data_IF_712445504059
#
_entry.id   IF_712445504059
#
_cell.length_a   1.000
_cell.length_b   1.000
_cell.length_c   1.000
_cell.angle_alpha   90.00
_cell.angle_beta   90.00
_cell.angle_gamma   90.00
#
_symmetry.space_group_name_H-M   'P 1'
#
loop_
_entity.id
_entity.type
_entity.pdbx_description
1 polymer ?
#
# COMPACT_ATOMS: atom_id res chain seq x y z
N UNK A 1 -16.21 -2.88 -21.34
CA UNK A 1 -16.39 -1.72 -20.22
C UNK A 1 -17.23 -2.94 -18.66
N UNK A 2 -16.41 -2.75 -17.15
CA UNK A 2 -16.93 -3.14 -16.25
C UNK A 2 -16.59 -1.84 -15.49
N UNK A 3 -17.20 -1.90 -14.43
CA UNK A 3 -16.91 -0.97 -12.93
C UNK A 3 -16.07 -1.27 -12.66
N UNK A 4 -15.46 -0.41 -11.95
CA UNK A 4 -14.08 -0.42 -11.24
C UNK A 4 -13.91 -0.69 -9.79
N UNK A 5 -14.91 -1.84 -9.42
CA UNK A 5 -16.11 -2.13 -7.98
C UNK A 5 -15.57 -3.78 -8.07
N UNK A 6 -15.35 -4.32 -7.19
CA UNK A 6 -15.21 -5.61 -6.84
C UNK A 6 -16.10 -6.42 -7.85
N UNK A 7 -17.50 -6.56 -7.98
CA UNK A 7 -18.34 -7.29 -9.35
C UNK A 7 -17.83 -6.90 -10.20
N UNK A 8 -17.63 -5.88 -10.88
CA UNK A 8 -17.25 -5.16 -12.48
C UNK A 8 -15.90 -5.89 -12.51
N UNK A 9 -14.96 -6.31 -11.09
CA UNK A 9 -13.59 -7.20 -11.49
C UNK A 9 -13.88 -8.62 -12.06
N UNK A 10 -15.45 -9.48 -11.15
CA UNK A 10 -15.50 -10.98 -11.25
C UNK A 10 -16.40 -10.80 -12.70
N UNK A 11 -17.22 -9.59 -13.09
CA UNK A 11 -18.03 -10.16 -14.79
C UNK A 11 -16.75 -9.45 -15.68
N UNK A 12 -15.68 -8.85 -15.66
CA UNK A 12 -14.75 -8.77 -16.54
C UNK A 12 -13.84 -10.22 -16.76
N UNK A 13 -13.59 -10.93 -15.38
CA UNK A 13 -13.42 -11.90 -15.12
C UNK A 13 -13.74 -13.35 -15.81
N UNK A 14 -15.41 -13.13 -15.39
CA UNK A 14 -16.06 -13.84 -16.44
C UNK A 14 -16.02 -14.01 -18.08
N UNK A 15 -16.19 -12.54 -18.34
CA UNK A 15 -16.14 -12.40 -19.85
C UNK A 15 -14.78 -12.67 -20.41
N UNK A 16 -13.53 -12.43 -19.69
CA UNK A 16 -12.49 -13.10 -20.51
C UNK A 16 -12.74 -14.65 -20.45
N UNK A 17 -12.88 -15.43 -19.02
CA UNK A 17 -13.03 -16.49 -19.12
C UNK A 17 -13.82 -17.15 -21.04
N UNK A 18 -15.00 -16.78 -20.73
CA UNK A 18 -15.69 -16.77 -22.02
C UNK A 18 -15.39 -16.11 -23.52
N UNK A 19 -14.58 -15.63 -23.32
CA UNK A 19 -13.45 -15.17 -24.72
C UNK A 19 -12.75 -15.93 -24.88
N UNK A 20 -11.36 -16.05 -24.16
CA UNK A 20 -10.16 -17.33 -24.07
C UNK A 20 -11.40 -18.66 -24.62
N UNK A 21 -12.24 -18.98 -23.66
CA UNK A 21 -12.52 -20.35 -24.33
C UNK A 21 -13.23 -20.92 -25.34
N UNK A 22 -14.12 -19.66 -25.70
CA UNK A 22 -15.26 -20.16 -26.51
C UNK A 22 -14.77 -18.82 -28.06
N UNK A 23 -14.07 -17.99 -27.83
CA UNK A 23 -13.63 -17.41 -29.00
C UNK A 23 -12.42 -16.96 -29.13
N UNK A 24 -11.72 -18.10 -28.69
CA UNK A 24 -9.81 -17.89 -28.41
C UNK A 24 -9.27 -17.09 -29.74
N UNK A 25 -9.86 -16.96 -31.04
CA UNK A 25 -9.50 -16.74 -32.29
C UNK A 25 -9.14 -15.20 -32.13
N UNK A 26 -9.98 -14.59 -31.43
CA UNK A 26 -10.38 -13.11 -31.48
C UNK A 26 -9.29 -12.63 -30.14
N UNK A 27 -9.00 -13.34 -29.35
CA UNK A 27 -7.79 -13.33 -28.00
C UNK A 27 -6.60 -13.06 -28.44
N UNK A 28 -6.19 -14.39 -29.76
CA UNK A 28 -5.24 -14.86 -30.37
C UNK A 28 -4.93 -13.34 -31.70
N UNK A 29 -6.05 -13.27 -31.96
CA UNK A 29 -5.90 -12.12 -32.99
C UNK A 29 -5.61 -10.90 -32.33
N UNK A 30 -6.16 -10.78 -30.67
CA UNK A 30 -5.54 -9.56 -30.57
C UNK A 30 -6.38 -8.69 -30.64
N UNK A 31 -8.18 -8.84 -30.25
CA UNK A 31 -8.84 -8.21 -31.01
C UNK A 31 -9.60 -7.28 -29.78
N UNK A 32 -9.25 -8.18 -28.35
CA UNK A 32 -9.76 -7.79 -27.13
C UNK A 32 -9.08 -6.91 -26.46
N UNK A 33 -9.93 -5.66 -25.93
CA UNK A 33 -9.49 -4.59 -25.21
C UNK A 33 -10.60 -4.79 -24.15
N UNK A 34 -9.99 -3.74 -22.88
CA UNK A 34 -10.59 -3.46 -21.90
C UNK A 34 -10.87 -2.02 -21.67
N UNK A 35 -11.78 -1.28 -21.87
CA UNK A 35 -11.53 0.19 -21.75
C UNK A 35 -11.64 0.56 -20.29
N UNK A 36 -11.12 1.60 -19.83
CA UNK A 36 -10.31 1.93 -18.75
C UNK A 36 -11.41 3.18 -17.91
N UNK A 37 -12.45 3.49 -17.53
CA UNK A 37 -12.77 4.40 -16.80
C UNK A 37 -11.62 5.14 -16.26
N UNK A 38 -12.13 6.88 -16.24
CA UNK A 38 -11.06 7.42 -14.68
C UNK A 38 -11.89 7.03 -13.68
N UNK A 39 -10.91 6.88 -12.37
CA UNK A 39 -11.50 6.67 -10.92
C UNK A 39 -12.42 8.43 -10.74
N UNK A 40 -11.70 9.33 -11.00
CA UNK A 40 -11.67 10.34 -10.46
C UNK A 40 -11.84 11.55 -11.43
N UNK A 41 -12.85 12.59 -11.06
CA UNK A 41 -13.21 14.11 -11.80
C UNK A 41 -12.75 14.91 -11.09
N UNK A 42 -11.66 15.83 -10.86
CA UNK A 42 -11.47 17.12 -10.26
C UNK A 42 -12.28 18.21 -10.95
N UNK A 43 -11.93 19.07 -10.43
CA UNK A 43 -13.34 20.32 -11.07
C UNK A 43 -12.91 21.43 -10.14
N UNK A 44 -11.87 22.62 -10.72
CA UNK A 44 -11.53 23.95 -10.09
C UNK A 44 -12.10 25.04 -11.18
N UNK A 45 -13.67 25.55 -10.40
CA UNK A 45 -13.76 26.87 -11.24
C UNK A 45 -14.58 25.79 -12.23
N UNK A 46 -14.30 26.89 -13.83
CA UNK A 46 -14.80 26.15 -14.77
C UNK A 46 -13.96 24.69 -15.66
N UNK A 47 -12.54 25.09 -14.90
CA UNK A 47 -11.46 23.48 -15.01
C UNK A 47 -12.22 22.49 -15.16
N UNK A 48 -11.91 21.42 -15.73
CA UNK A 48 -12.57 19.94 -15.22
C UNK A 48 -11.37 19.03 -16.10
N UNK A 49 -10.88 17.94 -14.89
CA UNK A 49 -10.20 16.93 -15.34
C UNK A 49 -10.06 15.74 -14.94
N UNK A 50 -10.18 14.84 -15.96
CA UNK A 50 -10.59 13.42 -15.16
C UNK A 50 -9.26 12.68 -15.14
N UNK A 51 -9.14 11.86 -14.10
CA UNK A 51 -7.24 10.89 -14.02
C UNK A 51 -8.02 9.53 -13.49
N UNK A 52 -7.25 8.78 -13.99
CA UNK A 52 -7.66 6.88 -14.60
C UNK A 52 -7.07 6.46 -12.84
N UNK A 53 -6.15 6.96 -12.25
CA UNK A 53 -5.62 6.18 -11.12
C UNK A 53 -5.42 7.01 -9.67
N UNK A 54 -5.07 5.88 -8.43
CA UNK A 54 -5.10 6.65 -7.13
C UNK A 54 -3.32 7.41 -7.48
N UNK A 55 -2.13 7.07 -7.64
CA UNK A 55 -1.40 7.59 -7.71
C UNK A 55 -1.28 8.97 -8.81
N UNK A 56 -1.95 8.91 -10.17
CA UNK A 56 -1.91 10.00 -10.74
C UNK A 56 -2.83 11.13 -9.57
N UNK A 57 -3.68 10.97 -9.50
CA UNK A 57 -4.43 11.76 -8.45
C UNK A 57 -3.77 12.53 -6.95
N UNK A 58 -2.65 11.85 -6.72
CA UNK A 58 -1.76 11.90 -5.73
C UNK A 58 -0.77 12.87 -6.14
N UNK A 59 0.10 12.52 -7.25
CA UNK A 59 0.63 13.17 -8.07
C UNK A 59 -0.15 14.62 -8.39
N UNK A 60 -1.16 14.55 -8.87
CA UNK A 60 -1.86 15.65 -9.45
C UNK A 60 -1.97 16.96 -7.81
N UNK A 61 -2.23 16.33 -6.79
CA UNK A 61 -2.77 17.02 -5.41
C UNK A 61 -1.18 17.55 -4.84
N UNK A 62 -0.17 16.80 -5.04
CA UNK A 62 1.05 17.49 -4.93
C UNK A 62 1.61 18.70 -5.92
N UNK A 63 1.33 18.43 -7.21
CA UNK A 63 1.84 19.84 -7.89
C UNK A 63 0.94 20.73 -7.79
N UNK A 64 -0.43 20.62 -7.36
CA UNK A 64 -1.40 21.51 -7.18
C UNK A 64 -0.59 22.22 -6.03
N UNK A 65 -0.40 21.81 -4.80
CA UNK A 65 0.03 22.14 -3.71
C UNK A 65 1.12 22.92 -3.48
N UNK A 66 2.40 22.38 -4.71
CA UNK A 66 3.79 22.93 -4.67
C UNK A 66 3.75 24.37 -4.78
N UNK A 67 2.58 25.20 -5.42
CA UNK A 67 2.47 26.37 -6.17
C UNK A 67 2.69 27.30 -4.88
N UNK A 68 4.00 27.84 -4.05
CA UNK A 68 3.76 29.05 -3.31
C UNK A 68 4.28 27.95 -1.64
N UNK A 69 4.15 26.94 -2.01
CA UNK A 69 4.72 26.32 -0.51
C UNK A 69 6.24 26.02 -0.39
N UNK A 70 6.38 26.54 1.05
CA UNK A 70 7.54 26.72 1.80
C UNK A 70 7.68 25.89 2.66
N UNK A 71 8.22 24.63 2.39
CA UNK A 71 9.03 23.83 3.67
C UNK A 71 10.58 23.73 4.34
N UNK A 72 10.30 23.64 5.33
CA UNK A 72 12.06 24.14 6.14
C UNK A 72 12.08 22.89 7.20
N UNK A 73 13.31 22.06 7.08
CA UNK A 73 13.99 21.23 8.22
C UNK A 73 14.02 22.00 9.66
N UNK A 74 13.00 22.04 10.70
CA UNK A 74 13.16 22.18 11.75
C UNK A 74 14.53 21.91 12.40
N UNK A 75 15.33 20.85 12.25
CA UNK A 75 16.40 20.98 12.57
C UNK A 75 17.84 21.70 11.85
N UNK A 76 17.62 22.31 10.62
CA UNK A 76 18.56 22.97 10.11
C UNK A 76 17.57 24.02 9.22
N UNK A 77 19.06 25.06 8.80
CA UNK A 77 18.85 26.37 7.97
C UNK A 77 18.44 25.70 6.36
N UNK A 78 18.04 24.61 5.85
CA UNK A 78 18.05 24.35 4.44
C UNK A 78 16.13 24.23 4.29
N UNK A 79 16.10 25.29 3.62
CA UNK A 79 14.76 25.33 3.11
C UNK A 79 15.00 24.18 1.81
N UNK A 80 13.45 23.61 1.12
CA UNK A 80 13.63 22.90 0.46
C UNK A 80 13.21 23.57 -0.98
N UNK A 81 13.65 23.61 -2.06
CA UNK A 81 13.53 23.84 -3.16
C UNK A 81 12.04 22.56 -3.69
N UNK A 82 11.20 23.72 -4.75
CA UNK A 82 9.75 23.02 -4.71
C UNK A 82 10.67 21.74 -6.03
N UNK A 83 11.46 21.76 -5.84
CA UNK A 83 12.32 20.25 -6.91
C UNK A 83 12.42 19.24 -5.99
N UNK A 84 13.64 19.57 -5.24
CA UNK A 84 13.63 18.83 -3.75
C UNK A 84 12.58 18.50 -3.38
N UNK A 85 11.42 19.11 -3.02
CA UNK A 85 10.25 19.02 -2.11
C UNK A 85 9.63 17.82 -2.51
N UNK A 86 9.42 17.66 -4.13
CA UNK A 86 8.52 17.55 -5.17
C UNK A 86 9.19 15.96 -4.69
N UNK A 87 10.48 15.65 -5.20
CA UNK A 87 11.20 14.27 -5.28
C UNK A 87 10.88 13.32 -3.89
N UNK A 88 11.28 14.22 -2.66
CA UNK A 88 10.64 13.88 -1.21
C UNK A 88 9.25 13.26 -0.86
N UNK A 89 8.46 14.10 -1.42
CA UNK A 89 7.27 13.62 -1.44
C UNK A 89 6.95 12.37 -2.18
N UNK A 90 6.56 12.19 -3.48
CA UNK A 90 7.46 10.94 -4.20
C UNK A 90 8.15 9.90 -3.44
N UNK A 91 8.99 10.21 -2.91
CA UNK A 91 9.31 9.17 -2.14
C UNK A 91 8.68 8.76 -0.72
N UNK A 92 8.03 9.81 -0.22
CA UNK A 92 6.88 9.56 1.01
C UNK A 92 5.97 8.71 0.95
N UNK A 93 5.52 8.93 -0.59
CA UNK A 93 4.20 8.14 -1.19
C UNK A 93 4.42 6.89 -1.38
N UNK A 94 5.88 6.26 -1.80
CA UNK A 94 6.69 5.09 -2.14
C UNK A 94 6.52 4.16 -0.45
N UNK A 95 7.06 4.82 0.43
CA UNK A 95 7.22 4.85 1.66
C UNK A 95 6.05 4.33 2.36
N UNK A 96 4.70 5.34 2.54
CA UNK A 96 3.68 4.98 2.67
C UNK A 96 3.10 3.60 2.00
N UNK A 97 3.11 3.36 0.94
CA UNK A 97 2.92 1.97 0.29
C UNK A 97 3.30 0.99 1.11
N UNK A 98 4.62 0.56 0.95
CA UNK A 98 5.48 -0.11 1.91
C UNK A 98 5.10 -0.01 3.24
N UNK A 99 4.89 0.87 3.98
CA UNK A 99 4.38 0.88 5.17
C UNK A 99 2.84 0.32 5.85
N UNK A 100 1.69 0.87 4.82
CA UNK A 100 0.30 0.11 4.62
C UNK A 100 0.90 -1.48 4.10
N UNK A 101 1.68 -2.21 3.10
CA UNK A 101 2.10 -3.70 3.47
C UNK A 101 2.77 -4.40 4.58
N UNK A 102 3.46 -3.77 5.27
CA UNK A 102 3.88 -4.18 6.49
C UNK A 102 2.81 -3.95 7.66
N UNK A 103 2.32 -3.12 7.79
CA UNK A 103 0.84 -2.99 8.46
C UNK A 103 -0.23 -4.03 8.67
N UNK A 104 -0.28 -4.51 7.29
CA UNK A 104 -1.61 -5.65 7.20
C UNK A 104 -1.04 -7.01 7.50
N UNK A 105 0.51 -7.12 7.92
CA UNK A 105 1.11 -8.30 8.70
C UNK A 105 1.11 -8.13 9.86
N UNK A 106 0.12 -7.38 10.47
CA UNK A 106 -0.01 -7.31 11.38
C UNK A 106 1.13 -6.62 12.70
N UNK A 107 2.29 -6.04 12.02
CA UNK A 107 3.28 -5.00 12.72
C UNK A 107 2.75 -3.43 12.48
N UNK A 108 3.02 -3.10 13.40
CA UNK A 108 2.99 -1.04 13.32
C UNK A 108 3.91 -0.78 13.04
N UNK A 109 4.25 0.28 11.69
CA UNK A 109 5.59 0.37 10.80
C UNK A 109 6.40 1.20 11.70
N UNK A 110 6.16 2.29 12.49
CA UNK A 110 7.02 2.57 13.72
C UNK A 110 8.01 1.50 14.72
N UNK A 111 7.32 0.82 15.07
CA UNK A 111 7.95 -0.48 15.59
C UNK A 111 9.10 -1.38 15.01
N UNK A 112 8.25 -1.90 13.85
CA UNK A 112 9.25 -2.34 12.52
C UNK A 112 10.32 -1.37 12.38
N UNK A 113 10.14 -0.15 11.79
CA UNK A 113 11.62 0.70 11.89
C UNK A 113 12.07 0.74 12.89
N UNK A 114 11.78 0.38 14.07
CA UNK A 114 13.10 0.81 15.49
C UNK A 114 13.61 -0.81 15.48
N UNK A 115 13.58 -1.78 14.90
CA UNK A 115 13.90 -2.56 14.48
C UNK A 115 15.73 -3.12 13.71
N UNK A 116 15.61 -2.06 13.52
CA UNK A 116 16.88 -1.59 12.67
C UNK A 116 17.96 -1.52 13.15
N UNK A 117 19.25 -3.02 13.27
CA UNK A 117 20.05 -3.23 13.07
C UNK A 117 21.06 -2.03 13.52
N UNK A 118 21.76 -1.65 14.69
CA UNK A 118 23.31 -0.70 14.49
C UNK A 118 23.57 0.31 13.39
N UNK A 119 24.38 0.15 12.77
CA UNK A 119 25.19 1.21 12.03
C UNK A 119 24.80 0.42 10.34
N UNK A 120 24.31 -0.87 10.61
CA UNK A 120 23.99 -1.47 8.79
C UNK A 120 22.46 -0.69 8.61
N UNK A 121 21.45 -0.44 9.91
CA UNK A 121 20.61 0.40 9.18
C UNK A 121 19.79 -0.67 8.49
N UNK A 122 19.96 -2.15 8.77
CA UNK A 122 19.20 -3.73 7.98
C UNK A 122 18.17 -3.34 8.83
N UNK A 123 16.81 -3.87 7.89
CA UNK A 123 15.66 -4.27 8.93
C UNK A 123 15.47 -5.66 8.57
N UNK A 124 14.60 -6.47 9.29
CA UNK A 124 14.05 -7.76 9.62
C UNK A 124 13.43 -8.09 8.30
N UNK A 125 14.02 -8.94 7.85
CA UNK A 125 13.68 -10.27 6.28
C UNK A 125 12.59 -11.19 6.71
N UNK A 126 12.45 -11.46 8.16
CA UNK A 126 12.01 -12.60 8.43
C UNK A 126 11.27 -12.62 9.75
N UNK A 127 9.79 -12.59 10.06
CA UNK A 127 9.80 -12.89 11.09
C UNK A 127 9.14 -14.78 11.64
N UNK A 128 9.49 -15.02 12.72
CA UNK A 128 9.52 -16.61 12.45
C UNK A 128 8.62 -16.75 14.24
N UNK A 129 7.68 -17.40 14.15
CA UNK A 129 7.00 -17.64 15.17
C UNK A 129 7.42 -19.27 15.67
N UNK A 130 7.96 -19.51 17.37
CA UNK A 130 8.59 -20.55 17.53
C UNK A 130 8.47 -20.19 18.83
N UNK A 131 7.77 -21.79 19.53
CA UNK A 131 7.28 -22.18 20.86
C UNK A 131 5.88 -20.55 21.05
N UNK A 132 5.36 -20.23 20.04
CA UNK A 132 4.63 -19.13 20.48
C UNK A 132 4.83 -17.79 21.08
N UNK A 133 6.58 -17.77 20.23
CA UNK A 133 7.07 -16.40 20.71
C UNK A 133 7.83 -16.03 19.05
N UNK A 134 7.53 -14.51 18.76
CA UNK A 134 8.24 -13.61 17.48
C UNK A 134 9.59 -13.49 17.52
N UNK A 135 10.45 -14.23 16.97
CA UNK A 135 11.99 -14.19 16.50
C UNK A 135 12.04 -13.05 14.81
N UNK A 136 12.96 -12.33 15.22
CA UNK A 136 12.98 -11.56 14.10
C UNK A 136 13.97 -11.71 13.44
N UNK A 137 14.16 -12.24 12.29
CA UNK A 137 15.87 -12.55 11.50
C UNK A 137 16.01 -11.64 10.30
N UNK A 138 17.07 -11.46 9.88
CA UNK A 138 17.74 -10.55 9.52
C UNK A 138 18.55 -10.69 7.93
N UNK A 139 18.58 -11.72 7.85
CA UNK A 139 19.30 -12.82 6.83
C UNK A 139 19.10 -14.23 6.39
N UNK A 140 19.55 -14.93 5.29
CA UNK A 140 18.72 -16.34 4.83
C UNK A 140 19.48 -16.96 5.92
N UNK A 141 20.94 -16.62 6.56
CA UNK A 141 21.60 -18.09 7.18
C UNK A 141 21.20 -18.00 8.54
N UNK A 142 20.40 -16.68 8.94
CA UNK A 142 19.65 -17.01 10.24
C UNK A 142 18.16 -17.35 10.28
N UNK A 143 17.67 -17.44 9.40
CA UNK A 143 16.48 -17.84 9.06
C UNK A 143 16.71 -19.89 8.56
N UNK A 144 17.68 -20.18 7.68
CA UNK A 144 18.32 -21.46 7.67
C UNK A 144 19.03 -22.51 8.67
N UNK A 145 19.27 -21.79 9.71
CA UNK A 145 20.26 -21.73 10.90
C UNK A 145 18.57 -22.34 11.98
N UNK A 146 17.36 -21.54 12.04
CA UNK A 146 16.59 -22.07 12.77
C UNK A 146 15.22 -23.10 12.08
N UNK A 147 15.60 -23.01 10.80
CA UNK A 147 14.91 -24.05 10.53
C UNK A 147 15.60 -25.46 10.46
N UNK A 148 17.33 -25.29 10.17
CA UNK A 148 17.55 -26.82 10.87
C UNK A 148 17.12 -26.89 12.49
N UNK A 149 17.00 -26.39 13.80
CA UNK A 149 16.65 -26.30 14.41
C UNK A 149 15.37 -26.84 15.20
N UNK A 150 14.51 -26.29 14.64
CA UNK A 150 12.92 -26.37 14.44
C UNK A 150 12.21 -27.16 13.82
N UNK A 151 12.39 -28.14 12.73
CA UNK A 151 12.35 -28.35 11.35
C UNK A 151 11.83 -27.90 10.44
N UNK A 152 10.61 -28.42 9.48
CA UNK A 152 10.60 -27.70 8.37
C UNK A 152 9.48 -26.28 8.65
N UNK A 153 9.63 -25.24 7.96
CA UNK A 153 8.67 -24.33 7.75
C UNK A 153 7.03 -24.95 7.55
N UNK A 154 6.06 -24.54 8.27
CA UNK A 154 4.81 -24.21 7.79
C UNK A 154 4.09 -22.60 7.55
N UNK A 155 3.51 -22.08 6.36
CA UNK A 155 3.16 -20.97 5.94
C UNK A 155 2.01 -21.01 7.29
N UNK A 156 2.00 -19.69 7.76
CA UNK A 156 0.74 -19.07 8.61
C UNK A 156 0.14 -19.02 7.88
N UNK A 157 -1.06 -19.62 8.49
CA UNK A 157 -2.57 -19.72 7.95
C UNK A 157 -3.44 -18.33 8.40
N UNK A 158 -3.40 -17.62 7.32
CA UNK A 158 -3.97 -15.81 7.96
C UNK A 158 -5.05 -15.50 9.14
N UNK A 159 -5.68 -16.83 9.51
CA UNK A 159 -7.07 -17.20 10.89
C UNK A 159 -6.36 -16.50 12.39
N UNK A 160 -5.31 -16.22 12.09
CA UNK A 160 -4.82 -15.95 13.42
C UNK A 160 -3.81 -14.70 14.00
N UNK A 161 -5.14 -13.68 13.27
CA UNK A 161 -4.76 -12.29 13.20
C UNK A 161 -5.44 -12.47 15.27
N UNK A 162 -4.71 -12.62 16.34
CA UNK A 162 -5.71 -12.60 17.59
C UNK A 162 -6.31 -11.29 17.59
N UNK A 163 -7.29 -11.23 17.49
CA UNK A 163 -8.67 -10.16 18.17
C UNK A 163 -8.03 -10.38 20.46
N UNK A 164 -7.02 -9.63 20.64
CA UNK A 164 -7.04 -9.71 22.07
C UNK A 164 -8.23 -9.80 22.99
N UNK A 165 -8.84 -11.11 23.25
CA UNK A 165 -9.63 -11.29 24.20
C UNK A 165 -11.05 -12.12 23.92
N UNK A 166 -10.76 -13.37 23.12
CA UNK A 166 -11.62 -14.48 23.55
C UNK A 166 -10.83 -15.57 23.93
N UNK A 167 -10.60 -15.83 24.94
CA UNK A 167 -10.10 -17.76 25.44
C UNK A 167 -11.00 -19.02 24.49
N UNK A 168 -10.38 -19.47 23.37
CA UNK A 168 -11.09 -20.36 22.80
C UNK A 168 -10.03 -21.70 23.58
N UNK A 169 -10.45 -22.73 23.94
CA UNK A 169 -10.11 -24.06 23.94
C UNK A 169 -9.49 -24.72 22.93
N UNK A 170 -7.93 -24.36 23.41
CA UNK A 170 -6.83 -25.09 22.18
C UNK A 170 -7.65 -27.04 22.25
N UNK A 171 -7.75 -27.03 20.71
CA UNK A 171 -7.97 -28.37 20.71
C UNK A 171 -6.35 -28.73 20.49
N UNK A 172 -5.83 -29.54 21.17
CA UNK A 172 -4.84 -30.32 21.27
C UNK A 172 -4.44 -31.57 19.93
N UNK A 173 -3.92 -30.75 18.54
CA UNK A 173 -3.37 -31.41 17.49
C UNK A 173 -2.25 -32.51 18.16
N UNK A 174 -2.95 -33.15 18.31
CA UNK A 174 -1.64 -34.60 18.55
C UNK A 174 -0.78 -35.04 17.39
N UNK A 175 -0.28 -34.12 16.60
CA UNK A 175 1.26 -34.43 15.66
C UNK A 175 2.31 -33.73 16.45
N UNK A 176 3.08 -34.33 17.05
CA UNK A 176 4.36 -33.86 17.84
C UNK A 176 5.44 -33.93 16.88
N UNK A 177 5.29 -32.37 15.77
CA UNK A 177 6.61 -31.59 15.66
C UNK A 177 6.70 -30.30 15.87
N UNK A 178 7.28 -29.54 16.22
CA UNK A 178 7.32 -28.50 16.39
C UNK A 178 7.61 -27.45 15.44
N UNK A 179 6.34 -26.88 14.80
CA UNK A 179 6.00 -26.44 13.32
C UNK A 179 6.63 -24.83 13.33
N UNK A 180 7.42 -24.23 12.53
CA UNK A 180 7.91 -23.16 12.74
C UNK A 180 6.93 -22.53 11.88
N UNK A 181 6.07 -21.14 12.00
CA UNK A 181 5.89 -20.46 11.14
C UNK A 181 6.67 -19.24 10.54
N UNK A 182 6.90 -19.05 9.43
CA UNK A 182 7.90 -17.76 9.01
C UNK A 182 6.86 -16.93 8.18
N UNK A 183 7.03 -15.58 8.39
CA UNK A 183 6.70 -14.61 7.46
C UNK A 183 8.01 -13.74 6.99
N UNK A 184 8.03 -14.08 5.78
CA UNK A 184 8.62 -12.98 5.05
C UNK A 184 8.58 -11.38 4.52
N UNK A 185 9.24 -10.51 4.95
CA UNK A 185 9.00 -9.13 4.56
C UNK A 185 10.15 -8.57 3.39
N UNK A 186 9.04 -9.00 2.32
CA UNK A 186 9.75 -8.35 0.68
C UNK A 186 10.24 -6.90 0.85
N UNK A 187 9.35 -6.30 1.72
CA UNK A 187 9.25 -4.55 1.48
C UNK A 187 10.69 -4.24 2.22
N UNK A 188 11.28 -5.15 2.80
CA UNK A 188 12.67 -4.35 3.90
C UNK A 188 13.40 -3.85 2.82
N UNK A 189 13.97 -4.52 2.20
CA UNK A 189 14.62 -3.98 0.74
C UNK A 189 14.68 -2.97 0.41
N UNK A 190 14.03 -2.79 0.24
CA UNK A 190 12.97 -1.53 -0.37
C UNK A 190 12.96 0.03 0.43
N UNK A 191 12.58 -0.95 1.67
CA UNK A 191 12.90 0.65 2.86
C UNK A 191 14.10 0.78 3.02
N UNK A 192 14.56 -0.02 3.12
CA UNK A 192 16.27 0.44 3.43
C UNK A 192 16.71 1.08 2.24
N UNK A 193 16.23 0.92 1.09
CA UNK A 193 16.84 1.73 -0.24
C UNK A 193 16.53 3.65 0.26
N UNK A 194 14.89 3.16 0.82
CA UNK A 194 14.56 4.55 1.44
C UNK A 194 15.11 5.30 1.78
N UNK A 195 15.22 4.53 3.01
CA UNK A 195 15.81 5.29 4.16
C UNK A 195 17.20 5.99 3.79
N UNK A 196 18.42 5.07 2.93
CA UNK A 196 19.32 5.84 2.24
C UNK A 196 19.16 7.36 1.70
N UNK A 197 17.96 7.19 0.93
CA UNK A 197 17.42 8.56 -0.08
C UNK A 197 17.06 9.29 0.88
N UNK A 198 16.34 9.71 2.00
CA UNK A 198 15.56 9.86 3.00
C UNK A 198 17.13 10.75 3.75
N UNK A 199 17.91 9.99 4.25
CA UNK A 199 18.61 10.84 4.41
C UNK A 199 19.60 11.60 4.14
N UNK A 200 19.90 11.90 2.76
CA UNK A 200 20.41 12.87 1.66
C UNK A 200 20.00 14.10 1.75
N UNK A 201 18.31 14.29 2.20
CA UNK A 201 18.18 15.01 3.19
C UNK A 201 18.12 15.84 4.24
N UNK A 202 18.75 14.93 5.43
CA UNK A 202 18.71 15.28 6.51
C UNK A 202 17.77 15.04 7.20
N UNK A 203 16.86 13.59 6.91
CA UNK A 203 15.90 13.62 7.77
C UNK A 203 16.40 11.79 7.84
N UNK A 204 15.29 11.17 9.28
CA UNK A 204 15.39 9.83 9.30
C UNK A 204 14.13 9.37 8.94
N UNK A 205 14.37 8.03 8.54
CA UNK A 205 12.94 7.19 8.21
C UNK A 205 11.98 7.18 9.68
N UNK A 206 12.68 6.74 11.07
CA UNK A 206 12.37 6.71 12.04
C UNK A 206 11.36 7.85 12.35
N UNK A 207 11.37 9.14 11.85
CA UNK A 207 10.57 10.04 11.90
C UNK A 207 8.94 10.00 11.23
N UNK A 208 8.78 8.85 10.71
CA UNK A 208 7.84 8.47 9.61
C UNK A 208 6.69 8.45 10.45
N UNK A 209 6.31 7.77 11.54
CA UNK A 209 5.02 7.85 12.09
C UNK A 209 5.27 8.67 13.91
N UNK A 210 6.07 9.69 13.79
CA UNK A 210 6.29 9.95 15.08
C UNK A 210 5.07 10.99 14.96
N UNK A 211 4.26 11.01 16.67
CA UNK A 211 3.12 11.45 17.01
C UNK A 211 3.77 12.87 17.52
N UNK A 212 3.01 14.00 17.02
CA UNK A 212 2.71 15.03 17.54
C UNK A 212 2.42 14.89 19.19
N UNK A 213 2.73 15.98 19.74
CA UNK A 213 2.69 16.14 21.36
C UNK A 213 1.28 16.75 21.22
N UNK A 214 0.47 15.74 22.51
CA UNK A 214 -1.07 15.86 22.85
C UNK A 214 -1.04 17.02 23.28
N UNK A 215 -2.25 17.69 23.01
CA UNK A 215 -1.93 18.97 24.12
C UNK A 215 -2.27 19.23 24.73
N UNK A 216 -1.25 19.65 25.58
CA UNK A 216 -1.06 20.06 27.22
C UNK A 216 -2.18 20.52 27.55
N UNK A 217 -3.06 21.53 27.21
CA UNK A 217 -4.11 22.53 27.59
C UNK A 217 -5.09 21.78 28.71
N UNK A 218 -5.42 20.49 28.35
CA UNK A 218 -5.87 19.58 28.98
C UNK A 218 -5.48 18.81 30.45
N UNK A 219 -4.45 18.69 30.22
CA UNK A 219 -3.22 17.91 31.48
C UNK A 219 -2.89 18.81 32.56
N UNK A 220 -2.92 20.09 32.59
CA UNK A 220 -2.05 21.08 33.64
C UNK A 220 -2.91 21.39 34.94
N UNK A 221 -2.65 19.63 35.83
CA UNK A 221 -2.56 19.50 37.12
C UNK A 221 -1.94 18.90 37.61
N UNK A 222 -0.43 19.01 38.10
CA UNK A 222 0.07 18.05 38.84
C UNK A 222 1.35 16.75 38.45
N UNK A 223 2.16 17.14 37.45
CA UNK A 223 3.41 16.03 37.37
C UNK A 223 4.08 16.64 36.70
N UNK A 224 5.08 16.97 37.68
CA UNK A 224 6.25 17.34 37.18
C UNK A 224 7.51 16.43 37.12
N UNK A 225 7.24 15.87 35.61
CA UNK A 225 8.65 15.11 35.19
C UNK A 225 8.45 16.28 33.75
N UNK A 226 9.64 16.82 33.58
CA UNK A 226 10.38 17.49 31.91
C UNK A 226 10.51 16.53 30.75
N UNK A 227 8.81 16.28 30.23
CA UNK A 227 8.89 15.13 29.08
C UNK A 227 9.53 16.56 27.93
N UNK A 228 10.67 15.48 27.34
CA UNK A 228 11.37 15.91 25.82
C UNK A 228 10.43 16.73 25.43
N UNK A 229 10.67 17.99 25.12
CA UNK A 229 9.56 18.90 24.00
C UNK A 229 9.87 18.26 22.94
N UNK A 230 9.28 17.25 21.89
CA UNK A 230 9.05 16.78 21.00
C UNK A 230 8.69 17.93 19.85
N UNK A 231 10.22 17.74 19.20
CA UNK A 231 10.62 19.17 17.76
C UNK A 231 9.72 18.56 16.95
N UNK A 232 9.51 19.51 16.45
CA UNK A 232 8.99 19.31 15.25
C UNK A 232 9.83 19.15 14.01
N UNK A 233 9.70 18.05 12.89
CA UNK A 233 10.76 17.90 12.10
C UNK A 233 10.63 18.89 11.08
N UNK A 234 9.66 19.44 10.60
CA UNK A 234 9.32 20.29 9.39
C UNK A 234 8.67 21.53 10.25
N UNK A 235 8.70 22.55 9.49
CA UNK A 235 8.12 23.85 8.91
C UNK A 235 7.53 24.63 8.24
N UNK A 236 6.17 24.62 8.03
CA UNK A 236 5.72 24.47 6.56
C UNK A 236 4.96 26.12 6.92
N UNK A 237 5.39 26.81 6.00
CA UNK A 237 5.09 28.37 5.46
C UNK A 237 5.44 29.33 6.65
N UNK A 238 6.36 28.80 7.40
CA UNK A 238 7.18 29.70 8.46
C UNK A 238 6.11 29.99 10.22
N UNK A 239 5.34 28.98 9.91
CA UNK A 239 4.51 28.78 10.82
C UNK A 239 3.79 27.79 11.94
N UNK A 240 3.34 26.41 10.73
CA UNK A 240 2.90 25.34 10.58
C UNK A 240 3.75 24.07 11.20
N UNK A 241 3.88 23.81 12.35
CA UNK A 241 4.92 22.69 12.68
C UNK A 241 4.36 21.36 12.15
N UNK A 242 4.99 20.35 11.91
CA UNK A 242 4.73 19.07 11.49
C UNK A 242 5.86 18.22 11.89
N UNK A 243 5.41 17.33 12.72
CA UNK A 243 5.86 16.38 13.24
C UNK A 243 6.86 14.84 12.71
N UNK A 244 6.50 14.28 11.59
CA UNK A 244 6.85 13.38 10.75
C UNK A 244 6.53 13.65 9.34
N UNK A 245 7.13 12.28 9.13
CA UNK A 245 7.30 12.55 7.30
C UNK A 245 5.62 12.56 7.02
N UNK A 246 5.06 11.12 7.28
CA UNK A 246 3.68 10.80 7.28
C UNK A 246 2.58 11.70 7.09
N UNK A 247 3.35 12.57 8.63
CA UNK A 247 2.29 13.99 8.65
C UNK A 247 2.77 15.75 7.92
N UNK A 248 4.11 15.44 7.21
CA UNK A 248 4.15 16.60 5.47
C UNK A 248 3.63 15.87 4.37
N UNK A 249 3.62 14.56 4.04
CA UNK A 249 2.81 14.06 3.10
C UNK A 249 1.39 14.53 2.79
N UNK A 250 0.20 14.03 4.14
CA UNK A 250 -0.65 14.07 4.66
C UNK A 250 -1.52 16.00 4.06
N UNK A 251 -0.16 16.80 5.02
CA UNK A 251 -0.32 18.04 5.01
C UNK A 251 -0.47 18.57 3.51
N UNK A 252 0.44 18.36 3.07
CA UNK A 252 0.34 18.70 1.25
C UNK A 252 -0.08 18.22 0.73
N UNK A 253 -0.52 16.92 0.82
CA UNK A 253 -2.21 16.51 -0.06
C UNK A 253 -3.80 16.85 0.68
N UNK A 254 -4.18 17.22 1.78
CA UNK A 254 -4.65 18.22 2.32
C UNK A 254 -4.89 19.81 1.59
N UNK A 255 -3.54 20.39 1.27
CA UNK A 255 -3.64 21.01 0.88
C UNK A 255 -3.37 21.33 -0.34
N UNK A 256 -3.56 20.37 -1.64
CA UNK A 256 -3.63 20.27 -2.78
C UNK A 256 -5.23 20.29 -3.12
N UNK A 257 -6.06 19.60 -2.07
CA UNK A 257 -7.82 19.13 -2.13
C UNK A 257 -7.83 20.46 -1.98
N UNK A 258 -7.50 21.41 -1.48
CA UNK A 258 -7.93 22.61 -1.14
C UNK A 258 -8.22 23.58 -2.57
N UNK A 259 -9.95 23.95 -2.13
CA UNK A 259 -10.79 24.39 -3.73
C UNK A 259 -10.98 23.69 -4.63
N UNK A 260 -10.73 22.29 -4.28
CA UNK A 260 -11.17 21.60 -5.36
C UNK A 260 -12.35 20.73 -4.98
N UNK A 261 -13.17 20.48 -6.09
CA UNK A 261 -14.50 19.19 -6.23
C UNK A 261 -13.78 18.12 -6.43
N UNK A 262 -13.72 17.07 -6.15
CA UNK A 262 -13.42 15.53 -6.05
C UNK A 262 -14.14 15.14 -5.70
N UNK A 263 -14.64 14.42 -7.01
CA UNK A 263 -15.92 13.25 -7.35
C UNK A 263 -15.08 11.56 -7.53
N UNK A 264 -15.55 10.74 -6.78
CA UNK A 264 -14.63 9.58 -7.31
C UNK A 264 -15.62 8.30 -7.73
N UNK A 265 -15.25 7.80 -8.97
CA UNK A 265 -16.80 7.56 -9.59
C UNK A 265 -15.97 5.86 -9.22
N UNK A 266 -17.10 5.13 -8.53
CA UNK A 266 -17.16 3.37 -7.91
C UNK A 266 -17.73 2.59 -9.21
N UNK A 267 -18.29 3.18 -9.89
CA UNK A 267 -19.27 2.64 -11.14
C UNK A 267 -19.49 3.23 -12.14
N UNK A 268 -20.06 2.98 -13.60
CA UNK A 268 -19.68 3.92 -14.79
C UNK A 268 -21.47 4.37 -14.44
N UNK A 269 -22.45 3.77 -14.10
CA UNK A 269 -23.67 4.31 -13.52
C UNK A 269 -23.88 5.58 -12.86
N UNK A 270 -22.25 5.76 -12.62
CA UNK A 270 -22.49 7.38 -11.78
C UNK A 270 -22.23 8.33 -12.88
N UNK A 271 -21.19 7.84 -14.08
CA UNK A 271 -21.79 8.94 -15.06
C UNK A 271 -22.52 9.21 -16.03
N UNK A 272 -22.48 10.30 -16.51
CA UNK A 272 -24.12 10.44 -17.41
C UNK A 272 -23.59 10.64 -18.68
N UNK A 273 -24.29 10.26 -19.66
CA UNK A 273 -24.11 10.05 -20.96
C UNK A 273 -23.06 10.59 -21.42
N UNK A 274 -22.64 11.89 -21.85
CA UNK A 274 -21.82 12.70 -21.83
C UNK A 274 -20.12 12.79 -21.60
N UNK A 275 -19.63 12.42 -19.79
CA UNK A 275 -18.82 12.36 -19.71
C UNK A 275 -18.68 10.44 -19.94
N UNK A 276 -19.20 9.79 -19.87
CA UNK A 276 -19.28 8.31 -20.32
C UNK A 276 -18.62 7.77 -21.67
N UNK A 277 -19.17 9.13 -22.69
CA UNK A 277 -18.70 9.04 -23.60
C UNK A 277 -17.49 9.61 -24.14
N UNK A 278 -16.73 10.89 -23.34
CA UNK A 278 -16.09 11.56 -23.62
C UNK A 278 -14.70 10.83 -22.92
N UNK A 279 -14.87 10.02 -21.78
CA UNK A 279 -14.03 9.59 -21.24
C UNK A 279 -13.87 7.86 -21.66
N UNK A 280 -14.73 7.41 -22.10
CA UNK A 280 -14.17 5.86 -22.60
C UNK A 280 -14.95 5.40 -23.69
N UNK A 281 -15.75 6.22 -24.40
CA UNK A 281 -16.43 5.66 -24.95
C UNK A 281 -15.80 6.52 -27.15
N UNK A 282 -15.23 7.73 -26.61
CA UNK A 282 -14.80 8.52 -27.54
C UNK A 282 -13.34 7.99 -27.81
N UNK A 283 -13.04 7.53 -29.52
CA UNK A 283 -12.04 6.89 -30.10
C UNK A 283 -10.54 7.45 -30.20
N UNK A 284 -10.43 9.11 -29.70
CA UNK A 284 -9.79 10.02 -29.92
C UNK A 284 -9.46 10.32 -28.18
N UNK A 285 -10.28 9.86 -27.05
CA UNK A 285 -9.66 10.12 -25.68
C UNK A 285 -9.77 9.12 -24.69
N UNK A 286 -10.50 7.96 -25.23
CA UNK A 286 -10.49 6.92 -24.28
C UNK A 286 -9.19 6.02 -24.30
N UNK A 287 -8.87 5.46 -23.33
CA UNK A 287 -7.84 4.82 -22.47
C UNK A 287 -8.16 2.81 -22.76
N UNK A 288 -7.36 2.38 -23.48
CA UNK A 288 -7.72 1.13 -24.15
C UNK A 288 -6.60 -0.28 -23.64
N UNK A 289 -6.91 -0.75 -23.00
CA UNK A 289 -5.57 -1.91 -22.17
C UNK A 289 -6.15 -3.09 -23.16
N UNK A 290 -5.44 -3.51 -24.02
CA UNK A 290 -5.09 -4.60 -24.88
C UNK A 290 -5.00 -5.77 -24.37
N UNK A 291 -5.87 -6.72 -24.25
CA UNK A 291 -5.65 -8.05 -23.90
C UNK A 291 -4.50 -9.21 -25.49
N UNK A 292 -3.36 -9.74 -24.24
CA UNK A 292 -2.86 -10.41 -24.94
C UNK A 292 -2.16 -11.82 -24.13
N UNK A 293 -2.53 -13.13 -25.10
CA UNK A 293 -1.92 -13.94 -23.91
C UNK A 293 -0.47 -14.60 -24.67
N UNK A 294 0.45 -14.68 -23.82
CA UNK A 294 1.66 -14.73 -23.42
C UNK A 294 2.24 -16.33 -23.52
N UNK A 295 1.58 -17.21 -22.61
CA UNK A 295 0.62 -18.55 -22.61
C UNK A 295 -0.36 -19.21 -22.19
N UNK A 296 -0.40 -19.63 -23.10
CA UNK A 296 -1.67 -19.95 -23.21
C UNK A 296 -1.71 -21.23 -22.39
N UNK A 297 -0.89 -22.01 -21.77
CA UNK A 297 -1.11 -22.81 -20.97
C UNK A 297 -1.24 -22.34 -19.73
N UNK A 298 -0.48 -21.67 -18.84
CA UNK A 298 -0.73 -21.05 -17.99
C UNK A 298 -2.22 -20.02 -17.62
N UNK A 299 -2.42 -19.34 -18.66
CA UNK A 299 -3.81 -18.95 -19.05
C UNK A 299 -5.08 -19.97 -18.94
N UNK A 300 -5.15 -21.34 -19.14
CA UNK A 300 -5.93 -22.38 -19.31
C UNK A 300 -5.85 -23.11 -17.65
N UNK A 301 -4.51 -22.86 -17.47
CA UNK A 301 -4.74 -23.43 -15.44
C UNK A 301 -5.24 -22.43 -15.30
N UNK A 302 -4.79 -21.24 -14.81
CA UNK A 302 -5.63 -19.42 -14.28
C UNK A 302 -6.99 -20.14 -14.12
N UNK A 303 -7.22 -19.55 -15.70
CA UNK A 303 -8.81 -20.30 -15.81
C UNK A 303 -9.63 -21.21 -15.16
N UNK A 304 -8.92 -22.15 -15.24
CA UNK A 304 -9.30 -23.69 -14.71
C UNK A 304 -9.60 -23.78 -12.68
N UNK A 305 -8.68 -22.87 -12.46
CA UNK A 305 -8.14 -22.79 -10.77
C UNK A 305 -9.14 -21.78 -10.71
N UNK A 306 -9.62 -21.03 -11.07
CA UNK A 306 -10.43 -19.63 -10.76
C UNK A 306 -12.19 -20.01 -10.75
N UNK A 307 -12.22 -20.27 -12.09
CA UNK A 307 -13.13 -20.12 -12.17
C UNK A 307 -13.85 -22.05 -12.32
N UNK A 308 -13.35 -22.93 -12.46
CA UNK A 308 -13.29 -24.50 -12.45
C UNK A 308 -14.35 -24.67 -11.54
N UNK A 309 -14.48 -26.50 -11.63
CA UNK A 309 -15.66 -26.57 -10.81
C UNK A 309 -14.92 -27.15 -8.89
N UNK A 310 -13.72 -27.62 -9.12
CA UNK A 310 -12.83 -27.21 -8.29
C UNK A 310 -12.56 -26.67 -6.90
N UNK A 311 -13.07 -26.59 -5.98
CA UNK A 311 -13.27 -25.88 -5.03
C UNK A 311 -12.01 -25.91 -3.93
N UNK A 312 -11.02 -26.88 -4.00
CA UNK A 312 -9.92 -26.94 -3.32
C UNK A 312 -8.69 -26.26 -4.16
N UNK A 313 -8.50 -26.59 -5.39
CA UNK A 313 -7.39 -25.52 -5.74
C UNK A 313 -7.88 -24.42 -5.43
N UNK A 314 -8.98 -23.69 -5.76
CA UNK A 314 -9.46 -21.86 -5.79
C UNK A 314 -8.98 -22.18 -4.56
N UNK A 315 -9.21 -22.15 -3.45
CA UNK A 315 -8.96 -22.20 -2.08
C UNK A 315 -7.75 -22.08 -1.65
N UNK A 316 -6.94 -23.00 -2.47
CA UNK A 316 -5.63 -22.84 -2.37
C UNK A 316 -4.72 -21.85 -2.65
N UNK A 317 -5.01 -21.87 -3.72
CA UNK A 317 -5.45 -20.36 -4.86
C UNK A 317 -4.99 -19.11 -4.34
N UNK A 318 -6.39 -18.73 -3.04
CA UNK A 318 -6.59 -17.68 -2.86
C UNK A 318 -5.68 -17.63 -1.48
N UNK A 319 -5.79 -18.83 -0.59
CA UNK A 319 -4.66 -18.54 0.38
C UNK A 319 -3.46 -18.15 -0.31
N UNK A 320 -2.55 -18.81 -1.12
CA UNK A 320 -1.30 -18.37 -1.49
C UNK A 320 -1.06 -17.04 -2.15
N UNK A 321 -2.09 -16.56 -2.50
CA UNK A 321 -2.19 -15.38 -2.99
C UNK A 321 -2.98 -14.12 -2.53
N UNK A 322 -3.82 -14.46 -1.11
CA UNK A 322 -4.08 -13.58 -0.24
C UNK A 322 -3.38 -12.49 0.40
N UNK A 323 -2.00 -12.35 0.42
CA UNK A 323 -0.96 -11.41 0.37
C UNK A 323 -0.69 -10.07 -0.79
N UNK A 324 -1.58 -10.50 -1.85
CA UNK A 324 -1.09 -9.81 -3.12
C UNK A 324 -2.59 -8.59 -3.62
N UNK A 325 -3.69 -9.02 -2.32
CA UNK A 325 -5.20 -8.56 -2.69
C UNK A 325 -4.84 -6.98 -2.40
N UNK A 326 -5.35 -6.17 -3.49
CA UNK A 326 -5.12 -4.61 -2.93
C UNK A 326 -6.18 -4.19 -2.69
N UNK A 327 -7.03 -4.47 -2.85
CA UNK A 327 -8.55 -4.23 -2.42
C UNK A 327 -9.86 -5.32 -2.11
N UNK A 328 -9.92 -5.32 -0.89
CA UNK A 328 -10.37 -6.02 0.27
C UNK A 328 -11.83 -5.20 0.46
N UNK A 329 -12.77 -5.89 -0.44
CA UNK A 329 -14.43 -4.80 0.22
C UNK A 329 -15.07 -5.90 1.38
N UNK A 330 -14.53 -4.87 2.15
CA UNK A 330 -15.25 -5.57 3.73
C UNK A 330 -15.63 -4.31 4.58
#
# INVERSE_FOLDING_TARGET
MCDADVDGSHIRTLILTFLFRQMKELVEAENVFIAQPPLYRVKRGRKEQYINTESEMKNFLIDEALEGLEVKNAGGKKEFTARKLQELLLLLMKLERLSNAIERRGIKIGKYLEMRKGDSQQLPLYRARIEGEYKYLYDDDELAHIKALHGPEQDMEIDEVEEEGKDRERQEDQGGGESIFVQEFYEARELEKISKEIKKYGLDIADYDRQAPVDQEKYRKGSSKKEDEIKPVFIVNGQDPVYSLHGLLKYVLDLGEKGLSIQRYKGLGEMNPEQLWETTMDPEQRTLQKVTIEDAVEADEMFTTLMGGDVESRRNFILAHARDVKNLDV
#
